data_IF_223926699771
#
_entry.id   IF_223926699771
#
_cell.length_a   1.000
_cell.length_b   1.000
_cell.length_c   1.000
_cell.angle_alpha   90.00
_cell.angle_beta   90.00
_cell.angle_gamma   90.00
#
_symmetry.space_group_name_H-M   'P 1'
#
loop_
_entity.id
_entity.type
_entity.pdbx_description
1 polymer ?
#
# COMPACT_ATOMS: atom_id res chain seq x y z
N UNK A 1 -4.89 -22.11 12.34
CA UNK A 1 -4.88 -20.97 12.04
C UNK A 1 -5.90 -20.01 12.24
N UNK A 2 -6.35 -18.83 13.10
CA UNK A 2 -7.86 -18.20 12.74
C UNK A 2 -7.52 -17.28 11.85
N UNK A 3 -8.34 -17.52 10.62
CA UNK A 3 -8.07 -16.99 9.35
C UNK A 3 -9.63 -15.83 10.16
N UNK A 4 -9.30 -14.32 9.99
CA UNK A 4 -9.73 -13.25 10.35
C UNK A 4 -10.80 -13.33 8.92
N UNK A 5 -12.19 -13.55 9.46
CA UNK A 5 -12.60 -13.89 7.94
C UNK A 5 -13.51 -12.01 7.07
N UNK A 6 -13.14 -12.21 6.21
CA UNK A 6 -13.27 -11.14 5.26
C UNK A 6 -12.59 -9.87 5.49
N UNK A 7 -11.33 -9.89 5.91
CA UNK A 7 -10.62 -8.67 5.98
C UNK A 7 -9.05 -8.97 4.57
N UNK A 8 -9.25 -8.14 3.37
CA UNK A 8 -7.87 -8.25 2.83
C UNK A 8 -7.28 -6.67 2.54
N UNK A 9 -5.76 -6.63 3.07
CA UNK A 9 -5.11 -5.23 3.20
C UNK A 9 -4.45 -5.33 1.72
N UNK A 10 -4.31 -4.14 1.30
CA UNK A 10 -3.72 -3.38 0.31
C UNK A 10 -2.44 -2.83 0.97
N UNK A 11 -1.45 -2.61 0.66
CA UNK A 11 -0.43 -2.20 0.99
C UNK A 11 0.43 -1.39 -0.42
N UNK A 12 1.21 -0.29 -0.36
CA UNK A 12 2.00 0.27 -0.95
C UNK A 12 3.07 0.98 -0.31
N UNK A 13 4.20 0.21 -1.13
CA UNK A 13 5.59 1.13 -0.62
C UNK A 13 6.06 1.83 -1.94
N UNK A 14 6.34 3.32 -1.41
CA UNK A 14 6.63 4.30 -2.23
C UNK A 14 8.22 5.03 -2.29
N UNK A 15 9.01 5.30 -2.92
CA UNK A 15 9.75 6.57 -3.04
C UNK A 15 9.24 7.51 -4.17
N UNK A 16 8.90 8.67 -3.28
CA UNK A 16 8.54 9.84 -4.47
C UNK A 16 10.56 10.48 -4.92
N UNK A 17 9.97 10.96 -6.21
CA UNK A 17 11.10 11.49 -6.64
C UNK A 17 11.84 13.28 -5.95
N UNK A 18 10.67 13.93 -5.77
CA UNK A 18 11.32 14.82 -4.35
C UNK A 18 10.68 14.14 -3.29
N UNK A 19 11.56 15.32 -2.23
CA UNK A 19 11.19 15.06 -0.63
C UNK A 19 9.50 15.21 -0.25
N UNK A 20 8.65 14.70 0.04
CA UNK A 20 7.50 14.67 0.67
C UNK A 20 7.38 14.81 2.07
N UNK A 21 7.18 15.93 2.94
CA UNK A 21 7.03 15.96 3.95
C UNK A 21 6.01 15.42 4.60
N UNK A 22 5.07 15.25 4.35
CA UNK A 22 3.55 15.27 4.76
C UNK A 22 3.11 13.85 3.77
N UNK A 23 3.22 12.71 4.66
CA UNK A 23 2.87 11.48 3.82
C UNK A 23 1.84 11.06 5.41
N UNK A 24 1.12 9.50 4.89
CA UNK A 24 0.37 8.42 5.91
C UNK A 24 1.48 7.91 7.01
N UNK A 25 2.47 7.67 6.48
CA UNK A 25 3.52 6.62 7.14
C UNK A 25 4.86 7.05 5.75
N UNK A 26 5.94 7.48 6.67
CA UNK A 26 7.43 7.28 6.28
C UNK A 26 8.16 6.30 6.88
N UNK A 27 9.18 5.74 6.51
CA UNK A 27 10.17 4.76 6.97
C UNK A 27 10.92 5.06 8.14
N UNK A 28 11.34 4.99 9.08
CA UNK A 28 11.65 4.73 10.35
C UNK A 28 12.99 3.82 10.57
N UNK A 29 13.01 3.06 9.56
CA UNK A 29 13.64 1.77 10.04
C UNK A 29 14.99 1.80 10.11
N UNK A 30 15.80 1.19 11.64
CA UNK A 30 16.89 1.38 11.25
C UNK A 30 18.37 0.15 10.97
N UNK A 31 17.57 -0.94 9.94
CA UNK A 31 17.63 -2.11 9.88
C UNK A 31 18.33 -1.81 8.19
N UNK A 32 18.26 -0.48 7.83
CA UNK A 32 18.71 -0.20 6.51
C UNK A 32 18.32 -1.49 5.20
N UNK A 33 17.12 -1.70 5.69
CA UNK A 33 16.44 -3.03 4.65
C UNK A 33 15.30 -2.41 3.86
N UNK A 34 14.99 -1.42 3.28
CA UNK A 34 13.77 -0.57 3.32
C UNK A 34 14.23 -0.78 1.34
N UNK A 35 14.90 -0.97 1.28
CA UNK A 35 15.88 -0.85 -0.83
C UNK A 35 14.84 0.45 -1.25
N UNK A 36 15.21 1.83 -0.47
CA UNK A 36 15.16 2.80 -0.96
C UNK A 36 13.72 3.35 -0.82
N UNK A 37 12.92 2.07 -0.78
CA UNK A 37 11.23 2.87 -0.12
C UNK A 37 11.38 3.79 1.02
N UNK A 38 10.51 4.88 0.98
CA UNK A 38 10.63 6.29 2.01
C UNK A 38 9.16 6.22 2.86
N UNK A 39 8.00 5.30 2.31
CA UNK A 39 6.43 5.83 2.26
C UNK A 39 5.69 4.23 2.62
N UNK A 40 5.08 3.93 3.01
CA UNK A 40 3.91 3.47 3.15
C UNK A 40 2.65 3.72 3.56
N UNK A 41 1.53 2.56 2.54
CA UNK A 41 -0.03 2.88 2.63
C UNK A 41 -0.72 2.04 2.70
N UNK A 42 -1.42 1.80 3.72
CA UNK A 42 -2.43 0.82 3.68
C UNK A 42 -4.05 1.25 3.65
N UNK A 43 -4.71 0.40 2.84
CA UNK A 43 -6.04 0.19 2.78
C UNK A 43 -6.67 -1.18 3.27
N UNK A 44 -7.73 -1.13 3.42
CA UNK A 44 -8.32 -2.12 4.14
C UNK A 44 -9.40 -2.38 3.28
N UNK A 45 -9.98 -3.71 2.84
CA UNK A 45 -11.25 -4.28 2.10
C UNK A 45 -11.75 -5.30 2.60
N UNK A 46 -13.19 -5.24 2.39
CA UNK A 46 -13.90 -6.35 2.86
C UNK A 46 -13.53 -7.71 2.25
N UNK A 47 -12.90 -7.37 1.06
CA UNK A 47 -12.97 -8.73 -0.36
C UNK A 47 -11.94 -8.58 -1.21
N UNK A 48 -11.85 -9.51 -1.88
CA UNK A 48 -10.63 -9.34 -3.09
C UNK A 48 -11.23 -8.56 -4.28
N UNK A 49 -12.68 -9.06 -4.07
CA UNK A 49 -13.79 -8.02 -5.26
C UNK A 49 -13.70 -6.73 -5.10
N UNK A 50 -13.04 -6.22 -3.76
CA UNK A 50 -13.61 -4.65 -3.18
C UNK A 50 -11.96 -4.13 -3.68
N UNK A 51 -11.37 -4.74 -3.89
CA UNK A 51 -9.73 -4.27 -4.35
C UNK A 51 -9.81 -3.89 -6.06
N UNK A 52 -10.45 -4.92 -6.55
CA UNK A 52 -10.89 -4.78 -8.02
C UNK A 52 -12.15 -3.54 -8.40
N UNK A 53 -13.21 -3.32 -8.13
CA UNK A 53 -13.55 -2.17 -7.60
C UNK A 53 -13.12 -0.90 -7.64
N UNK A 54 -12.15 -1.05 -6.70
CA UNK A 54 -11.85 0.37 -5.62
C UNK A 54 -10.86 0.76 -7.08
N UNK A 55 -9.56 -0.71 -7.77
CA UNK A 55 -9.04 -0.57 -8.99
C UNK A 55 -9.18 0.21 -10.25
N UNK A 56 -10.63 -0.47 -10.45
CA UNK A 56 -11.31 0.55 -11.52
C UNK A 56 -12.12 1.70 -11.32
N UNK A 57 -12.51 1.78 -10.44
CA UNK A 57 -13.40 3.34 -9.57
C UNK A 57 -12.68 4.52 -10.32
N UNK A 58 -13.67 5.27 -11.21
CA UNK A 58 -12.96 6.48 -12.04
C UNK A 58 -11.99 7.23 -10.96
N UNK A 59 -12.18 7.51 -9.75
CA UNK A 59 -11.76 8.42 -8.85
C UNK A 59 -10.50 7.84 -8.08
N UNK A 60 -10.27 6.68 -8.66
CA UNK A 60 -9.34 5.96 -7.95
C UNK A 60 -7.78 6.30 -9.11
N UNK A 61 -8.35 5.78 -10.81
CA UNK A 61 -8.21 5.72 -11.44
C UNK A 61 -7.00 7.26 -11.86
N UNK A 62 -8.13 8.38 -11.79
CA UNK A 62 -7.63 9.49 -11.87
C UNK A 62 -6.53 9.84 -10.73
N UNK A 63 -6.64 9.67 -9.59
CA UNK A 63 -5.63 9.55 -8.69
C UNK A 63 -4.45 8.86 -9.68
N UNK A 64 -4.74 7.61 -9.52
CA UNK A 64 -3.59 6.81 -9.98
C UNK A 64 -2.81 7.70 -11.10
N UNK A 65 -3.36 8.16 -11.97
CA UNK A 65 -2.79 9.03 -13.39
C UNK A 65 -1.96 10.26 -12.68
N UNK A 66 -2.50 11.12 -11.25
CA UNK A 66 -1.55 12.09 -11.13
C UNK A 66 -0.38 11.04 -10.50
N UNK A 67 -0.98 10.45 -9.07
CA UNK A 67 -0.10 9.94 -7.78
C UNK A 67 0.82 9.17 -8.85
N UNK A 68 1.00 8.49 -9.71
CA UNK A 68 2.23 7.42 -10.38
C UNK A 68 3.64 7.98 -10.80
N UNK A 69 3.12 9.38 -11.61
CA UNK A 69 4.39 10.04 -12.01
C UNK A 69 4.84 10.46 -11.06
N UNK A 70 5.07 10.89 -9.78
CA UNK A 70 5.47 11.70 -8.47
C UNK A 70 6.59 10.81 -8.22
N UNK A 71 6.45 9.51 -8.42
CA UNK A 71 6.96 8.68 -7.85
C UNK A 71 8.17 7.71 -8.59
N UNK A 72 9.38 7.66 -7.88
CA UNK A 72 10.49 7.22 -8.41
C UNK A 72 9.96 5.39 -8.76
N UNK A 73 10.20 4.84 -7.18
CA UNK A 73 9.79 3.70 -7.24
C UNK A 73 8.14 3.40 -6.08
N UNK A 74 7.56 2.17 -7.07
CA UNK A 74 6.49 1.52 -6.44
C UNK A 74 6.88 0.04 -6.05
N UNK A 75 5.66 -0.31 -5.37
CA UNK A 75 5.13 -1.75 -4.74
C UNK A 75 4.28 -1.81 -4.19
N UNK A 76 3.17 -2.49 -4.52
CA UNK A 76 1.89 -3.06 -4.81
C UNK A 76 2.03 -4.46 -4.17
N UNK A 77 1.06 -4.73 -2.79
CA UNK A 77 0.69 -5.65 -1.95
C UNK A 77 -0.34 -6.22 -1.69
N UNK A 78 -1.56 -6.97 -2.22
CA UNK A 78 -2.58 -7.66 -1.58
C UNK A 78 -2.11 -8.86 -0.77
N UNK A 79 -3.13 -8.73 0.21
CA UNK A 79 -3.06 -9.67 0.98
C UNK A 79 -3.82 -10.06 2.03
N UNK A 80 -4.55 -11.50 2.07
CA UNK A 80 -4.99 -11.74 3.34
C UNK A 80 -4.59 -11.73 4.38
N UNK A 81 -4.59 -10.89 5.61
CA UNK A 81 -3.86 -11.00 7.03
C UNK A 81 -4.30 -12.48 7.63
N UNK A 82 -3.13 -13.12 7.59
CA UNK A 82 -3.39 -14.70 8.24
C UNK A 82 -2.60 -14.19 9.69
N UNK A 83 -3.37 -14.79 11.02
CA UNK A 83 -2.45 -14.63 12.18
C UNK A 83 -1.73 -15.77 12.13
N UNK A 84 0.11 -15.54 12.29
CA UNK A 84 0.55 -16.69 12.78
C UNK A 84 0.38 -17.28 13.96
N UNK A 85 0.01 -18.01 14.85
CA UNK A 85 0.05 -18.62 16.28
C UNK A 85 1.10 -19.59 16.09
N UNK A 86 2.47 -19.15 16.80
CA UNK A 86 3.51 -19.38 17.37
C UNK A 86 3.15 -20.25 18.76
#
# INVERSE_FOLDING_TARGET
MEEVKGVVKHVLLARFKEDIKTFRGTDVSVENMHQGFTHVFESTFESVEGIAEYVAHPAHVEFANEFLPTLEKVIVIDYKPTVLRA
#
